data_IF_159472952565
#
_entry.id   IF_159472952565
#
_cell.length_a   1.000
_cell.length_b   1.000
_cell.length_c   1.000
_cell.angle_alpha   90.00
_cell.angle_beta   90.00
_cell.angle_gamma   90.00
#
_symmetry.space_group_name_H-M   'P 1'
#
loop_
_entity.id
_entity.type
_entity.pdbx_description
1 polymer ?
#
# COMPACT_ATOMS: atom_id res chain seq x y z
N UNK A 1 11.21 -64.59 -17.77
CA UNK A 1 11.62 -63.43 -17.05
C UNK A 1 13.20 -62.97 -17.63
N UNK A 2 13.67 -61.57 -17.76
CA UNK A 2 14.89 -61.26 -17.99
C UNK A 2 15.99 -62.15 -19.30
N UNK A 3 16.09 -61.46 -20.16
CA UNK A 3 16.31 -59.99 -20.23
C UNK A 3 16.48 -59.25 -21.80
N UNK A 4 17.45 -58.27 -22.11
CA UNK A 4 17.67 -57.85 -23.29
C UNK A 4 18.06 -56.66 -24.27
N UNK A 5 17.57 -55.38 -23.96
CA UNK A 5 17.66 -54.17 -24.88
C UNK A 5 18.88 -53.94 -25.71
N UNK A 6 18.16 -53.05 -26.73
CA UNK A 6 18.98 -52.85 -27.47
C UNK A 6 19.83 -51.41 -27.13
N UNK A 7 20.64 -50.64 -28.73
CA UNK A 7 21.83 -49.48 -27.47
C UNK A 7 21.68 -48.63 -27.64
N UNK A 8 22.62 -48.04 -27.17
CA UNK A 8 23.74 -46.34 -27.39
C UNK A 8 24.05 -46.58 -29.18
N UNK A 9 24.50 -45.96 -29.62
CA UNK A 9 24.72 -44.08 -29.58
C UNK A 9 25.35 -43.78 -30.63
N UNK A 10 24.91 -42.45 -31.50
CA UNK A 10 25.95 -41.43 -32.89
C UNK A 10 25.00 -40.62 -32.85
N UNK A 11 25.59 -39.48 -32.70
CA UNK A 11 26.64 -38.61 -32.89
C UNK A 11 26.25 -37.53 -34.36
N UNK A 12 26.16 -36.61 -34.87
CA UNK A 12 26.92 -35.47 -35.70
C UNK A 12 26.10 -34.44 -35.97
N UNK A 13 26.73 -33.31 -35.11
CA UNK A 13 26.50 -32.15 -35.60
C UNK A 13 26.75 -31.55 -36.72
N UNK A 14 26.22 -30.94 -37.45
CA UNK A 14 26.02 -29.30 -38.89
C UNK A 14 25.22 -27.87 -38.85
N UNK A 15 25.45 -27.39 -38.14
CA UNK A 15 25.81 -25.95 -38.48
C UNK A 15 25.17 -25.25 -39.98
N UNK A 16 24.90 -23.72 -39.51
CA UNK A 16 24.87 -22.94 -40.54
C UNK A 16 23.47 -22.56 -40.78
N UNK A 17 22.69 -21.53 -40.00
CA UNK A 17 22.28 -19.91 -40.25
C UNK A 17 22.12 -19.54 -41.45
N UNK A 18 20.85 -18.48 -41.68
CA UNK A 18 20.61 -17.81 -42.66
C UNK A 18 18.55 -18.05 -43.36
N UNK A 19 17.76 -17.15 -42.89
CA UNK A 19 17.91 -15.43 -43.29
C UNK A 19 16.46 -15.14 -42.47
N UNK A 20 16.60 -13.96 -41.84
CA UNK A 20 15.48 -12.65 -41.83
C UNK A 20 14.41 -13.05 -42.85
N UNK A 21 12.74 -12.65 -42.39
CA UNK A 21 12.53 -11.79 -41.56
C UNK A 21 10.77 -11.39 -41.88
N UNK A 22 10.36 -10.69 -41.28
CA UNK A 22 8.53 -10.47 -41.07
C UNK A 22 7.16 -11.18 -41.04
N UNK A 23 6.94 -11.68 -39.56
CA UNK A 23 5.82 -10.37 -39.67
C UNK A 23 4.42 -11.36 -40.19
N UNK A 24 3.39 -11.42 -39.61
CA UNK A 24 1.93 -11.56 -39.37
C UNK A 24 1.38 -11.41 -37.52
N UNK A 25 1.02 -10.12 -36.87
CA UNK A 25 0.59 -10.03 -36.16
C UNK A 25 -0.93 -10.88 -35.65
N UNK A 26 -0.88 -11.43 -34.30
CA UNK A 26 -2.27 -11.42 -34.04
C UNK A 26 -2.62 -11.64 -32.08
N UNK A 27 -3.10 -10.64 -31.76
CA UNK A 27 -3.05 -10.66 -30.22
C UNK A 27 -3.08 -11.44 -29.59
N UNK A 28 -2.59 -12.48 -28.65
CA UNK A 28 -2.94 -13.29 -27.89
C UNK A 28 -3.15 -12.38 -26.32
N UNK A 29 -4.12 -12.31 -25.81
CA UNK A 29 -4.48 -12.10 -24.71
C UNK A 29 -3.89 -12.91 -23.65
N UNK A 30 -2.92 -12.90 -23.67
CA UNK A 30 -2.11 -14.07 -22.38
C UNK A 30 -2.14 -13.06 -20.98
N UNK A 31 -2.28 -13.48 -20.19
CA UNK A 31 -2.21 -13.01 -18.61
C UNK A 31 -0.88 -12.55 -18.35
N UNK A 32 -0.67 -10.97 -18.03
CA UNK A 32 -0.14 -10.19 -18.35
C UNK A 32 1.04 -10.62 -17.15
N UNK A 33 1.34 -11.29 -17.28
CA UNK A 33 2.58 -11.48 -16.13
C UNK A 33 3.66 -9.86 -15.96
N UNK A 34 3.13 -9.64 -14.65
CA UNK A 34 4.34 -8.71 -14.42
C UNK A 34 5.79 -8.50 -14.46
N UNK A 35 6.28 -7.69 -15.70
CA UNK A 35 7.28 -8.52 -16.24
C UNK A 35 8.30 -8.12 -15.30
N UNK A 36 8.41 -7.71 -14.02
CA UNK A 36 8.99 -7.13 -12.82
C UNK A 36 9.18 -8.44 -11.79
N UNK A 37 7.93 -9.21 -11.91
CA UNK A 37 7.98 -10.61 -10.95
C UNK A 37 9.20 -11.66 -11.43
N UNK A 38 9.74 -11.98 -12.34
CA UNK A 38 10.77 -12.81 -12.97
C UNK A 38 12.19 -12.26 -12.42
N UNK A 39 12.37 -11.22 -12.77
CA UNK A 39 13.93 -10.34 -11.99
C UNK A 39 13.85 -10.58 -10.32
N UNK A 40 12.41 -10.23 -9.89
CA UNK A 40 12.24 -10.25 -8.34
C UNK A 40 12.31 -11.78 -7.62
N UNK A 41 12.02 -13.00 -8.18
CA UNK A 41 12.10 -14.01 -7.59
C UNK A 41 13.26 -14.63 -8.39
N UNK A 42 13.94 -14.34 -9.22
CA UNK A 42 15.17 -14.91 -9.79
C UNK A 42 16.33 -14.12 -8.91
N UNK A 43 16.23 -12.98 -8.36
CA UNK A 43 17.42 -12.55 -8.29
C UNK A 43 18.09 -11.61 -9.42
N UNK A 44 17.65 -11.25 -10.50
CA UNK A 44 18.05 -10.79 -11.77
C UNK A 44 18.30 -9.33 -11.46
N UNK A 45 19.33 -8.76 -10.61
CA UNK A 45 18.94 -7.60 -10.81
C UNK A 45 19.33 -6.45 -11.92
N UNK A 46 19.90 -6.84 -12.50
CA UNK A 46 20.96 -6.42 -13.80
C UNK A 46 19.39 -5.70 -14.80
N UNK A 47 18.53 -7.46 -15.23
CA UNK A 47 17.37 -7.29 -15.64
C UNK A 47 16.62 -6.51 -15.68
N UNK A 48 16.51 -6.29 -13.67
CA UNK A 48 15.26 -5.45 -13.05
C UNK A 48 16.02 -3.88 -13.33
N UNK A 49 17.17 -3.58 -12.88
CA UNK A 49 17.36 -2.39 -13.38
C UNK A 49 17.57 -1.49 -14.84
N UNK A 50 17.81 -2.81 -15.55
CA UNK A 50 17.29 -2.51 -17.07
C UNK A 50 15.86 -1.60 -17.31
N UNK A 51 14.86 -2.44 -16.87
CA UNK A 51 13.66 -1.99 -16.96
C UNK A 51 13.31 -0.64 -16.42
N UNK A 52 13.86 -0.57 -15.25
CA UNK A 52 14.18 0.87 -14.72
C UNK A 52 14.52 2.08 -15.53
N UNK A 53 16.03 1.82 -15.96
CA UNK A 53 17.06 2.93 -16.57
C UNK A 53 17.32 3.20 -17.83
N UNK A 54 16.75 1.73 -18.81
CA UNK A 54 16.54 2.04 -20.36
C UNK A 54 15.32 2.54 -20.48
N UNK A 55 15.63 3.66 -21.01
CA UNK A 55 14.10 4.89 -21.87
C UNK A 55 14.02 3.89 -23.17
N UNK A 56 14.56 2.95 -23.98
CA UNK A 56 14.14 2.05 -25.33
C UNK A 56 13.44 0.68 -24.66
N UNK A 57 13.27 0.43 -23.12
CA UNK A 57 12.31 -0.24 -22.73
C UNK A 57 11.19 -0.17 -22.75
N UNK A 58 10.29 -0.96 -23.48
CA UNK A 58 8.66 -0.90 -23.63
C UNK A 58 7.94 -0.97 -22.28
N UNK A 59 8.50 -1.37 -21.23
CA UNK A 59 8.21 -1.07 -19.87
C UNK A 59 8.70 -0.28 -18.67
N UNK A 60 9.29 0.24 -19.51
CA UNK A 60 10.14 1.36 -18.96
C UNK A 60 9.15 2.73 -17.72
N UNK A 61 8.60 3.47 -19.25
CA UNK A 61 7.37 4.61 -18.58
C UNK A 61 6.45 3.75 -17.79
N UNK A 62 6.38 2.12 -17.49
CA UNK A 62 5.14 1.32 -16.82
C UNK A 62 6.06 1.00 -15.24
N UNK A 63 7.07 1.32 -15.21
CA UNK A 63 7.75 0.43 -14.08
C UNK A 63 7.66 0.76 -12.99
N UNK A 64 7.13 1.62 -12.35
CA UNK A 64 6.67 2.54 -11.66
C UNK A 64 5.38 1.73 -11.13
N UNK A 65 4.57 1.91 -12.32
CA UNK A 65 3.06 1.62 -11.77
C UNK A 65 3.05 -0.14 -11.54
N UNK A 66 3.87 -1.05 -12.38
CA UNK A 66 4.19 -2.37 -12.42
C UNK A 66 4.95 -2.58 -11.08
N UNK A 67 5.87 -1.86 -10.09
CA UNK A 67 5.94 -2.22 -8.93
C UNK A 67 4.98 -2.04 -8.02
N UNK A 68 3.73 -1.31 -7.88
CA UNK A 68 2.85 -1.18 -7.05
C UNK A 68 1.54 -1.55 -7.38
N UNK A 69 1.83 -2.41 -8.47
CA UNK A 69 0.68 -3.61 -8.53
C UNK A 69 0.57 -4.37 -7.69
N UNK A 70 -0.57 -4.95 -7.31
CA UNK A 70 -1.23 -5.78 -5.96
C UNK A 70 -1.59 -6.91 -6.29
N UNK A 71 -1.56 -8.46 -6.00
CA UNK A 71 -2.45 -9.36 -6.66
C UNK A 71 -3.71 -9.28 -5.96
N UNK A 72 -4.73 -10.60 -6.04
CA UNK A 72 -6.15 -10.43 -5.38
C UNK A 72 -5.82 -10.92 -4.03
N UNK A 73 -4.23 -10.72 -3.28
CA UNK A 73 -4.32 -10.98 -1.60
C UNK A 73 -3.66 -9.27 -1.26
N UNK A 74 -3.72 -8.58 -2.27
CA UNK A 74 -2.92 -7.41 -2.16
C UNK A 74 -1.63 -7.68 -1.62
N UNK A 75 -0.91 -8.17 -2.17
CA UNK A 75 0.76 -8.70 -2.30
C UNK A 75 1.44 -8.24 -3.40
N UNK A 76 1.93 -7.17 -3.41
CA UNK A 76 3.15 -6.42 -4.53
C UNK A 76 4.88 -7.32 -4.46
N UNK A 77 5.44 -6.82 -5.62
CA UNK A 77 6.37 -6.90 -6.04
C UNK A 77 7.76 -6.81 -4.73
N UNK A 78 7.45 -6.37 -3.81
CA UNK A 78 8.31 -6.02 -3.10
C UNK A 78 8.32 -7.04 -2.04
N UNK A 79 6.66 -7.53 -1.92
CA UNK A 79 7.11 -9.10 -1.27
C UNK A 79 7.29 -10.48 -1.53
N UNK A 80 6.89 -10.62 -2.91
CA UNK A 80 7.59 -11.72 -3.64
C UNK A 80 9.36 -11.71 -3.54
N UNK A 81 10.12 -10.30 -3.57
CA UNK A 81 11.29 -10.71 -3.31
C UNK A 81 11.98 -10.60 -2.35
N UNK A 82 10.88 -10.35 -1.08
CA UNK A 82 11.48 -10.59 0.11
C UNK A 82 11.27 -11.78 0.80
N UNK A 83 9.81 -12.68 0.10
CA UNK A 83 9.47 -14.14 0.19
C UNK A 83 11.02 -15.18 -0.53
N UNK A 84 11.48 -14.80 -1.69
CA UNK A 84 12.47 -15.06 -2.23
C UNK A 84 13.70 -14.85 -1.46
N UNK A 85 14.02 -14.13 -0.48
CA UNK A 85 15.03 -13.69 -0.11
C UNK A 85 16.25 -12.82 -1.11
N UNK A 86 16.19 -12.10 -1.79
CA UNK A 86 16.79 -11.52 -3.31
C UNK A 86 16.93 -10.05 -2.49
N UNK A 87 18.13 -10.49 -1.75
CA UNK A 87 18.61 -9.06 -1.00
C UNK A 87 19.31 -8.07 -1.58
N UNK A 88 19.83 -8.17 -2.69
CA UNK A 88 20.52 -7.26 -3.87
C UNK A 88 18.84 -6.22 -4.85
N UNK A 89 18.08 -7.52 -5.31
CA UNK A 89 16.87 -7.06 -5.75
C UNK A 89 15.60 -5.99 -4.60
N UNK A 90 15.99 -6.35 -3.53
CA UNK A 90 15.31 -5.31 -2.43
C UNK A 90 15.68 -4.00 -1.96
N UNK A 91 17.32 -4.32 -2.35
CA UNK A 91 18.11 -2.73 -2.13
C UNK A 91 18.06 -2.15 -3.23
N UNK A 92 18.22 -2.27 -4.63
CA UNK A 92 18.02 -1.82 -6.06
C UNK A 92 16.74 -1.25 -5.95
N UNK A 93 15.46 -2.01 -5.92
CA UNK A 93 13.89 -2.00 -5.65
C UNK A 93 14.04 -0.66 -4.81
N UNK A 94 14.70 -0.54 -3.85
CA UNK A 94 14.96 0.97 -3.08
C UNK A 94 15.17 1.58 -3.04
N UNK A 95 16.53 1.53 -4.14
CA UNK A 95 16.87 2.90 -5.00
C UNK A 95 16.60 3.62 -6.04
N UNK A 96 15.22 2.62 -6.64
CA UNK A 96 14.23 3.45 -7.46
C UNK A 96 12.66 3.93 -7.29
N UNK A 97 13.59 4.50 -5.61
CA UNK A 97 11.77 5.13 -4.91
C UNK A 97 10.66 4.19 -5.14
N UNK A 98 10.83 2.84 -4.95
CA UNK A 98 9.92 2.09 -4.46
C UNK A 98 9.17 3.14 -3.28
N UNK A 99 8.60 3.99 -3.38
CA UNK A 99 7.80 5.10 -2.22
C UNK A 99 7.32 3.84 -1.33
N UNK A 100 8.00 3.61 -0.46
CA UNK A 100 7.98 2.67 0.99
C UNK A 100 6.59 3.86 1.51
N UNK A 101 6.90 5.05 1.19
CA UNK A 101 6.15 5.95 1.91
C UNK A 101 4.57 7.04 0.53
N UNK A 102 4.84 5.87 -0.33
CA UNK A 102 3.37 5.76 -0.91
C UNK A 102 2.22 5.30 -0.85
N UNK A 103 1.21 6.02 0.21
CA UNK A 103 0.56 4.99 1.35
C UNK A 103 -0.63 4.29 0.49
N UNK A 104 0.25 2.84 0.93
CA UNK A 104 -0.27 1.43 0.20
C UNK A 104 -1.83 1.46 1.77
N UNK A 105 -2.93 0.77 0.95
CA UNK A 105 -4.15 0.71 1.77
C UNK A 105 -3.78 0.11 3.41
N UNK A 106 -2.52 -0.73 3.62
CA UNK A 106 -1.82 -1.16 4.90
C UNK A 106 -2.03 0.61 5.47
N UNK A 107 -0.72 1.21 4.80
CA UNK A 107 -0.60 2.20 5.53
C UNK A 107 -1.56 3.55 6.17
N UNK A 108 -1.99 3.24 5.21
CA UNK A 108 -3.21 3.90 5.28
C UNK A 108 -4.78 4.01 6.47
N UNK A 109 -4.44 2.46 6.34
CA UNK A 109 -5.58 2.07 7.53
C UNK A 109 -4.30 1.99 8.97
N UNK A 110 -3.09 2.12 9.00
CA UNK A 110 -2.46 2.31 10.02
C UNK A 110 -2.78 3.57 10.80
N UNK A 111 -2.17 4.37 9.64
CA UNK A 111 -2.96 5.72 10.05
C UNK A 111 -4.00 6.24 10.30
N UNK A 112 -5.21 5.63 10.11
CA UNK A 112 -6.57 6.09 10.57
C UNK A 112 -6.41 5.49 12.24
N UNK A 113 -5.99 3.82 12.40
CA UNK A 113 -6.08 3.13 13.21
C UNK A 113 -4.99 3.95 14.50
N UNK A 114 -4.18 4.26 14.35
CA UNK A 114 -3.28 5.42 15.26
C UNK A 114 -3.99 6.48 15.69
N UNK A 115 -4.54 7.17 14.38
CA UNK A 115 -5.35 8.50 14.69
C UNK A 115 -6.77 8.20 15.69
N UNK A 116 -7.37 6.79 15.27
CA UNK A 116 -8.91 7.05 16.13
C UNK A 116 -7.50 6.60 18.03
N UNK A 117 -6.62 5.75 18.00
CA UNK A 117 -5.87 5.68 19.13
C UNK A 117 -5.91 7.17 19.85
N UNK A 118 -4.61 7.84 19.59
CA UNK A 118 -4.82 9.29 19.80
C UNK A 118 -6.17 9.94 20.36
N UNK A 119 -6.82 10.35 19.49
CA UNK A 119 -8.05 10.82 20.14
C UNK A 119 -8.67 10.44 20.91
N UNK A 120 -8.84 8.91 21.04
CA UNK A 120 -9.30 8.18 22.56
C UNK A 120 -8.73 8.14 23.62
N UNK A 121 -7.16 8.16 23.31
CA UNK A 121 -5.91 8.60 24.64
C UNK A 121 -6.42 10.02 25.42
N UNK A 122 -6.83 10.93 24.35
CA UNK A 122 -6.30 12.65 24.80
C UNK A 122 -7.81 12.83 25.31
N UNK A 123 -9.21 12.08 24.76
CA UNK A 123 -10.43 12.11 25.70
C UNK A 123 -10.45 11.53 26.90
N UNK A 124 -9.95 9.93 27.22
CA UNK A 124 -9.59 9.44 28.35
C UNK A 124 -8.67 10.33 29.46
N UNK A 125 -7.45 11.02 29.03
CA UNK A 125 -6.52 11.48 29.85
C UNK A 125 -7.09 12.89 30.45
N UNK A 126 -8.38 13.46 29.73
CA UNK A 126 -9.21 14.36 30.19
C UNK A 126 -9.87 14.34 31.43
N UNK A 127 -10.41 12.71 31.48
CA UNK A 127 -11.24 12.40 32.75
C UNK A 127 -10.81 12.59 33.84
N UNK A 128 -8.88 12.11 33.83
CA UNK A 128 -8.25 12.23 35.57
C UNK A 128 -7.72 13.46 35.51
N UNK A 129 -8.02 14.02 34.71
CA UNK A 129 -8.24 15.59 35.05
C UNK A 129 -8.96 16.45 35.45
N UNK A 130 -9.61 17.20 35.54
CA UNK A 130 -10.47 18.27 36.28
C UNK A 130 -11.09 19.18 34.95
N UNK A 131 -11.66 18.82 33.82
CA UNK A 131 -12.62 19.13 33.28
C UNK A 131 -12.39 19.95 32.02
N UNK A 132 -12.09 19.77 30.72
CA UNK A 132 -12.61 20.48 29.70
C UNK A 132 -13.36 20.26 28.86
N UNK A 133 -13.87 19.06 28.57
CA UNK A 133 -15.03 18.45 27.49
C UNK A 133 -16.22 18.32 28.03
N UNK A 134 -16.96 18.66 27.18
CA UNK A 134 -18.62 18.77 27.76
C UNK A 134 -19.12 16.85 27.13
N UNK A 135 -19.38 16.53 28.35
CA UNK A 135 -19.95 14.90 28.34
C UNK A 135 -20.63 14.21 26.95
N UNK A 136 -21.58 15.54 26.50
CA UNK A 136 -22.06 15.11 24.85
C UNK A 136 -21.01 15.05 24.03
N UNK A 137 -19.71 15.76 23.71
CA UNK A 137 -19.13 16.33 23.38
C UNK A 137 -18.31 14.85 22.82
N UNK A 138 -17.77 14.37 24.35
CA UNK A 138 -17.37 13.45 24.43
C UNK A 138 -17.92 11.96 23.76
N UNK A 139 -19.01 11.92 23.98
CA UNK A 139 -19.70 10.76 23.90
C UNK A 139 -19.62 10.74 21.95
N UNK A 140 -19.78 11.82 21.71
CA UNK A 140 -20.23 11.86 20.29
C UNK A 140 -18.48 11.48 19.69
N UNK A 141 -17.36 12.01 19.63
CA UNK A 141 -16.29 11.61 19.57
C UNK A 141 -16.09 9.66 19.57
N UNK A 142 -16.22 9.26 21.20
CA UNK A 142 -15.83 8.00 21.04
C UNK A 142 -17.08 7.31 20.39
N UNK A 143 -18.27 7.50 20.22
CA UNK A 143 -18.79 6.89 19.15
C UNK A 143 -18.66 6.35 17.79
N UNK A 144 -17.49 7.93 17.16
CA UNK A 144 -16.89 7.72 16.25
C UNK A 144 -16.26 7.19 16.02
N UNK A 145 -14.77 7.29 16.95
CA UNK A 145 -13.87 6.37 16.66
C UNK A 145 -14.48 4.97 17.52
N UNK A 146 -15.37 4.38 17.59
CA UNK A 146 -15.78 3.34 17.69
C UNK A 146 -16.24 2.78 16.41
N UNK A 147 -17.44 3.20 15.75
CA UNK A 147 -17.87 3.24 14.39
C UNK A 147 -16.35 3.10 13.26
N UNK A 148 -15.84 3.75 13.69
CA UNK A 148 -14.59 3.49 12.24
C UNK A 148 -13.52 2.83 12.43
N UNK A 149 -13.17 1.91 13.99
CA UNK A 149 -12.53 0.94 14.35
C UNK A 149 -13.07 -0.45 13.80
N UNK A 150 -14.79 -0.39 14.25
CA UNK A 150 -15.99 -1.50 13.61
C UNK A 150 -15.45 -1.51 12.13
N UNK A 151 -15.45 -0.28 11.05
CA UNK A 151 -15.31 -0.17 10.09
C UNK A 151 -14.10 -0.96 9.13
N UNK A 152 -12.94 -0.64 9.83
CA UNK A 152 -11.52 -1.18 9.94
C UNK A 152 -11.44 -2.70 10.29
N UNK A 153 -12.42 -3.21 11.03
CA UNK A 153 -12.21 -4.40 11.18
C UNK A 153 -13.28 -5.53 10.25
N UNK A 154 -13.93 -4.81 9.73
CA UNK A 154 -15.16 -5.32 9.01
C UNK A 154 -14.73 -5.53 6.93
N UNK A 155 -14.01 -4.05 6.70
CA UNK A 155 -13.47 -3.70 5.43
C UNK A 155 -12.09 -3.85 5.17
N UNK A 156 -11.21 -5.36 5.39
CA UNK A 156 -9.99 -5.49 5.10
C UNK A 156 -9.45 -5.05 4.00
N UNK A 157 -10.42 -5.38 2.85
CA UNK A 157 -10.04 -4.82 1.42
C UNK A 157 -9.98 -3.46 1.06
N UNK A 158 -10.76 -2.32 1.98
CA UNK A 158 -11.06 -1.17 1.44
C UNK A 158 -9.61 -0.42 1.02
N UNK A 159 -10.11 0.56 -0.31
CA UNK A 159 -9.11 0.67 -0.95
C UNK A 159 -8.68 1.97 -0.14
N UNK A 160 -7.73 2.59 -0.47
CA UNK A 160 -6.94 3.48 -0.39
C UNK A 160 -7.78 5.20 -0.23
N UNK A 161 -9.11 5.50 -0.92
CA UNK A 161 -10.05 6.18 -0.93
C UNK A 161 -10.48 6.21 -0.14
N UNK A 162 -11.11 5.43 0.44
CA UNK A 162 -12.14 4.64 1.17
C UNK A 162 -11.24 5.22 3.11
N UNK A 163 -10.21 4.58 3.07
CA UNK A 163 -9.34 4.61 4.11
C UNK A 163 -8.91 6.36 4.59
N UNK A 164 -8.88 7.05 3.77
CA UNK A 164 -8.64 8.67 3.90
C UNK A 164 -9.92 9.25 3.74
N UNK A 165 -11.21 8.81 3.46
CA UNK A 165 -12.72 9.34 3.56
C UNK A 165 -12.74 9.09 5.04
N UNK A 166 -13.16 7.85 5.30
CA UNK A 166 -13.05 7.43 7.18
C UNK A 166 -12.24 8.33 7.67
N UNK A 167 -10.57 8.99 7.68
CA UNK A 167 -10.28 9.46 8.09
C UNK A 167 -10.52 11.11 8.18
N UNK A 168 -10.94 11.04 7.29
CA UNK A 168 -11.55 13.23 7.08
C UNK A 168 -12.74 13.12 7.45
N UNK A 169 -13.64 12.15 7.68
CA UNK A 169 -15.04 11.97 8.34
C UNK A 169 -14.68 12.03 9.95
N UNK A 170 -13.64 11.35 10.48
CA UNK A 170 -13.58 11.43 11.59
C UNK A 170 -12.91 12.71 12.51
N UNK A 171 -11.58 13.50 11.22
CA UNK A 171 -11.08 14.69 11.39
C UNK A 171 -12.47 15.87 11.40
N UNK A 172 -13.64 15.89 10.56
CA UNK A 172 -14.26 17.19 10.43
C UNK A 172 -15.09 16.83 11.74
N UNK A 173 -15.52 15.49 12.58
CA UNK A 173 -16.34 15.57 13.98
C UNK A 173 -14.84 16.12 15.11
N UNK A 174 -13.80 15.71 15.16
CA UNK A 174 -12.95 16.15 16.07
C UNK A 174 -12.63 17.17 16.00
N UNK A 175 -12.18 17.67 15.19
CA UNK A 175 -11.55 19.19 14.68
C UNK A 175 -12.16 20.31 15.60
N UNK A 176 -13.40 20.24 15.01
CA UNK A 176 -14.49 21.22 15.55
C UNK A 176 -14.48 21.09 17.46
N UNK A 177 -14.66 20.35 17.28
CA UNK A 177 -14.78 20.06 18.80
C UNK A 177 -13.53 20.28 19.39
N UNK A 178 -12.06 20.02 19.49
CA UNK A 178 -11.25 20.05 19.90
C UNK A 178 -10.55 21.75 19.63
N UNK A 179 -10.98 22.24 18.73
CA UNK A 179 -11.34 23.89 18.56
C UNK A 179 -11.78 24.57 19.59
N UNK A 180 -13.22 23.91 19.97
CA UNK A 180 -14.23 24.96 20.72
C UNK A 180 -13.24 24.45 22.58
N UNK A 181 -12.35 23.58 22.71
CA UNK A 181 -11.60 23.81 23.89
C UNK A 181 -10.75 24.35 23.94
N UNK A 182 -9.84 24.56 22.84
CA UNK A 182 -8.63 26.02 22.78
C UNK A 182 -9.27 27.23 22.86
N UNK A 183 -10.32 27.51 23.05
CA UNK A 183 -10.76 28.90 23.32
C UNK A 183 -11.63 29.19 24.60
N UNK A 184 -10.61 30.17 25.38
CA UNK A 184 -11.74 30.35 26.88
C UNK A 184 -12.96 30.97 26.24
N UNK A 185 -14.09 30.42 27.05
CA UNK A 185 -15.33 30.74 27.09
C UNK A 185 -15.55 31.86 27.67
N UNK A 186 -15.42 32.95 27.27
CA UNK A 186 -15.76 34.39 27.70
C UNK A 186 -17.18 34.26 27.77
N UNK A 187 -17.05 34.27 29.55
CA UNK A 187 -18.24 34.57 30.09
C UNK A 187 -18.52 36.11 29.95
N UNK A 188 -20.09 36.20 29.03
CA UNK A 188 -20.45 37.55 28.64
C UNK A 188 -20.98 38.30 30.19
N UNK A 189 -20.06 38.58 30.58
CA UNK A 189 -21.06 39.55 32.23
C UNK A 189 -22.14 40.51 31.26
N UNK A 190 -22.86 39.69 32.05
CA UNK A 190 -24.29 40.79 31.77
C UNK A 190 -24.29 41.98 33.27
N UNK A 191 -23.41 42.53 32.57
CA UNK A 191 -23.91 43.82 34.15
C UNK A 191 -24.94 44.93 33.46
N UNK A 192 -25.65 44.03 34.15
CA UNK A 192 -26.86 45.11 34.95
C UNK A 192 -27.04 46.42 34.70
N UNK A 193 -27.52 47.18 34.16
CA UNK A 193 -27.34 48.98 34.35
C UNK A 193 -29.64 49.03 34.39
N UNK A 194 -29.61 48.76 35.83
CA UNK A 194 -30.80 49.13 36.28
C UNK A 194 -29.82 50.47 37.13
N UNK A 195 -30.31 52.11 37.09
CA UNK A 195 -30.80 53.00 37.81
C UNK A 195 -31.62 53.72 36.84
#
# INVERSE_FOLDING_TARGET
MESEGPPESESSEKSVVFSQQEEAEKPEEEATVNPLLQPALTGNVEGLQKIFEDPENPHHEQAMQLLLEEDIVGRNLLYAACMAGQSDVIRALAKYGVNLHEKTARDARLTLKKYIGKVCATITDTEKGSGKFLKEDKNTILTACRAKNEWLETHLEASINELFEQKQQLEDIVTPIFTKMSTPRQVKSAKSVVT
#
